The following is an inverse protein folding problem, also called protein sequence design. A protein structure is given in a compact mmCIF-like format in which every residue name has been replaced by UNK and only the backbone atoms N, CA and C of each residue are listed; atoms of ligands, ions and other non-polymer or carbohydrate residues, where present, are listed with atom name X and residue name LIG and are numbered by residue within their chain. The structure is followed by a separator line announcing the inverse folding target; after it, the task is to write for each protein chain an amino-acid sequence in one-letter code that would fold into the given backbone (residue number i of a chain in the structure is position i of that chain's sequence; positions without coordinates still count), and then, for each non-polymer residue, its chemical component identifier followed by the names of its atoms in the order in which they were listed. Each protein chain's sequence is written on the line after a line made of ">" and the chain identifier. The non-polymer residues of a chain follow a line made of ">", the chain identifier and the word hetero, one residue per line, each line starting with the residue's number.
data_IF_779380730095
#
_entry.id   IF_779380730095
#
_cell.length_a   1.000
_cell.length_b   1.000
_cell.length_c   1.000
_cell.angle_alpha   90.00
_cell.angle_beta   90.00
_cell.angle_gamma   90.00
#
_symmetry.space_group_name_H-M   'P 1'
#
loop_
_entity.id
_entity.type
_entity.pdbx_description
1 polymer ?
#
# COMPACT_ATOMS: atom_id res chain seq x y z
N UNK A 1 23.92 -5.46 4.68
CA UNK A 1 23.17 -5.62 3.34
C UNK A 1 22.60 -4.24 3.11
N UNK A 2 23.49 -3.99 1.91
CA UNK A 2 22.94 -2.31 1.35
C UNK A 2 21.71 -1.85 1.41
N UNK A 3 21.24 -1.00 2.01
CA UNK A 3 19.44 -0.45 2.17
C UNK A 3 18.92 -0.21 0.64
N UNK A 4 18.07 -1.09 0.42
CA UNK A 4 17.42 -1.61 -1.21
C UNK A 4 16.30 -0.37 -1.63
N UNK A 5 17.40 0.83 -1.80
CA UNK A 5 16.03 1.56 -2.59
C UNK A 5 15.70 2.99 -1.70
N UNK A 6 16.62 4.11 -1.30
CA UNK A 6 16.44 5.10 -1.47
C UNK A 6 17.40 5.76 -2.74
N UNK A 7 16.81 5.16 -3.77
CA UNK A 7 17.33 6.05 -4.68
C UNK A 7 16.70 7.07 -4.86
N UNK A 8 17.73 8.41 -5.05
CA UNK A 8 16.72 9.77 -5.61
C UNK A 8 15.90 9.73 -6.72
N UNK A 9 15.98 8.88 -7.60
CA UNK A 9 15.12 8.85 -8.49
C UNK A 9 13.31 8.23 -8.09
N UNK A 10 13.59 7.52 -7.01
CA UNK A 10 11.79 7.20 -6.82
C UNK A 10 11.50 8.60 -5.96
N UNK A 11 12.26 9.00 -5.26
CA UNK A 11 11.93 10.38 -4.25
C UNK A 11 11.08 11.41 -5.64
N UNK A 12 11.72 11.50 -6.88
CA UNK A 12 11.10 12.37 -7.93
C UNK A 12 9.91 11.70 -8.56
N UNK A 13 9.46 10.72 -7.92
CA UNK A 13 8.34 9.64 -8.57
C UNK A 13 6.99 10.30 -7.75
N UNK A 14 7.35 10.94 -6.04
CA UNK A 14 5.98 11.27 -5.29
C UNK A 14 5.34 12.94 -6.21
N UNK A 15 4.35 12.52 -5.64
CA UNK A 15 3.07 13.50 -6.76
C UNK A 15 2.88 12.95 -8.42
N UNK A 16 3.66 11.90 -8.78
CA UNK A 16 3.25 11.58 -10.12
C UNK A 16 2.66 10.26 -10.21
N UNK A 17 1.60 10.11 -11.53
CA UNK A 17 0.83 8.93 -11.98
C UNK A 17 1.79 7.91 -12.22
N UNK A 18 1.77 6.64 -11.59
CA UNK A 18 3.32 5.31 -11.52
C UNK A 18 2.16 4.30 -11.40
N UNK A 19 2.63 3.35 -12.07
CA UNK A 19 1.96 1.74 -11.84
C UNK A 19 2.99 1.54 -11.24
N UNK A 20 2.63 0.79 -10.07
CA UNK A 20 3.10 0.11 -9.09
C UNK A 20 3.16 -1.52 -9.25
N UNK A 21 4.32 -2.30 -9.71
CA UNK A 21 4.55 -3.51 -10.38
C UNK A 21 3.98 -3.56 -12.22
N UNK A 22 4.81 -4.12 -13.02
CA UNK A 22 4.45 -4.04 -14.22
C UNK A 22 3.21 -5.02 -14.72
N UNK A 23 3.36 -6.23 -13.95
CA UNK A 23 1.90 -7.06 -14.32
C UNK A 23 1.77 -7.86 -12.93
N UNK A 24 0.71 -8.61 -12.74
CA UNK A 24 0.43 -9.77 -11.81
C UNK A 24 -0.51 -8.79 -11.20
N UNK A 25 -1.10 -10.33 -10.43
CA UNK A 25 -2.48 -9.42 -9.15
C UNK A 25 -1.76 -8.12 -8.58
N UNK A 26 -1.08 -7.75 -7.88
CA UNK A 26 -0.19 -6.58 -7.12
C UNK A 26 -0.62 -5.49 -8.32
N UNK A 27 -0.30 -5.50 -9.62
CA UNK A 27 0.05 -4.24 -10.35
C UNK A 27 -1.38 -3.56 -10.28
N UNK A 28 -1.17 -2.00 -9.80
CA UNK A 28 -1.58 -0.81 -9.90
C UNK A 28 -1.40 0.04 -10.33
N UNK A 29 -2.08 1.26 -10.96
CA UNK A 29 -1.94 2.49 -11.29
C UNK A 29 -2.72 3.75 -10.48
N UNK A 30 -2.07 4.66 -10.06
CA UNK A 30 -2.44 5.69 -9.27
C UNK A 30 -1.31 6.79 -8.77
N UNK A 31 -1.71 7.39 -7.87
CA UNK A 31 -0.69 8.67 -7.40
C UNK A 31 0.27 8.31 -7.08
N UNK A 32 1.50 8.47 -6.61
CA UNK A 32 2.58 7.35 -5.50
C UNK A 32 2.29 9.00 -4.99
N UNK A 33 1.78 8.99 -3.66
CA UNK A 33 1.52 9.54 -2.47
C UNK A 33 2.73 10.23 -1.57
N UNK A 34 3.22 9.35 -0.62
CA UNK A 34 3.95 8.99 -0.24
C UNK A 34 4.86 7.97 -0.16
N UNK A 35 6.30 8.16 -0.04
CA UNK A 35 7.53 7.52 0.09
C UNK A 35 8.31 6.93 1.72
N UNK A 36 7.88 6.10 2.21
CA UNK A 36 7.85 5.84 3.98
C UNK A 36 9.79 5.11 3.81
N UNK A 37 10.01 4.68 4.69
CA UNK A 37 11.04 4.29 4.86
C UNK A 37 11.35 2.47 4.24
N UNK A 38 10.43 1.91 4.48
CA UNK A 38 10.27 0.81 3.73
C UNK A 38 9.09 0.55 3.10
N UNK A 39 8.27 1.15 2.50
CA UNK A 39 7.26 1.56 1.68
C UNK A 39 6.78 2.32 0.91
N UNK A 40 5.57 2.27 0.11
CA UNK A 40 5.23 3.77 -0.29
C UNK A 40 3.44 3.00 -0.81
N UNK A 41 3.29 4.55 -0.17
CA UNK A 41 1.95 4.69 -0.66
C UNK A 41 1.18 5.15 -1.95
N UNK A 42 0.66 4.65 -2.76
CA UNK A 42 -0.40 4.42 -3.82
C UNK A 42 -1.81 4.89 -3.45
N UNK A 43 -2.27 6.25 -3.84
CA UNK A 43 -3.41 6.58 -4.32
C UNK A 43 -4.20 6.44 -5.40
N UNK A 44 -5.31 5.31 -5.01
CA UNK A 44 -5.56 5.10 -6.43
C UNK A 44 -6.78 5.97 -6.82
N UNK A 45 -7.52 5.69 -8.27
CA UNK A 45 -8.29 7.13 -9.16
C UNK A 45 -9.45 7.24 -7.67
N UNK A 46 -10.13 6.33 -6.98
CA UNK A 46 -11.32 6.38 -6.39
C UNK A 46 -10.69 6.85 -4.62
N UNK A 47 -9.66 7.09 -4.19
CA UNK A 47 -9.37 8.01 -3.35
C UNK A 47 -8.21 6.68 -2.09
N UNK A 48 -9.19 5.37 -2.77
CA UNK A 48 -8.38 4.73 -1.84
C UNK A 48 -6.42 4.46 -1.61
N UNK A 49 -6.47 4.22 -0.45
CA UNK A 49 -4.86 3.99 -0.40
C UNK A 49 -4.55 3.07 -0.13
N UNK A 50 -3.53 2.37 -0.60
CA UNK A 50 -2.76 1.09 -0.80
C UNK A 50 -1.06 1.63 -0.74
N UNK A 51 -0.83 0.98 0.39
CA UNK A 51 0.71 0.91 1.42
C UNK A 51 0.81 -0.39 0.52
N UNK A 52 2.36 0.04 -0.43
CA UNK A 52 2.98 -1.18 -0.83
C UNK A 52 4.29 -1.54 -0.10
N UNK A 53 4.80 -2.73 0.70
CA UNK A 53 5.96 -3.23 1.21
C UNK A 53 6.66 -2.68 -0.04
N UNK A 54 8.34 -1.58 0.29
CA UNK A 54 9.03 -1.67 -1.08
C UNK A 54 9.96 -2.82 -1.50
N UNK A 55 10.43 -4.38 -0.49
CA UNK A 55 10.89 -5.15 -0.70
C UNK A 55 10.15 -5.89 -1.62
N UNK A 56 8.64 -5.46 -1.89
CA UNK A 56 7.87 -6.89 -3.16
C UNK A 56 7.80 -5.95 -4.20
N UNK A 57 8.39 -4.43 -4.21
CA UNK A 57 7.85 -3.40 -5.11
C UNK A 57 8.57 -3.98 -6.09
N UNK A 58 8.06 -4.98 -7.44
CA UNK A 58 9.15 -4.89 -8.42
C UNK A 58 9.38 -3.88 -9.61
N UNK A 59 8.99 -2.95 -9.61
CA UNK A 59 8.88 -2.20 -10.80
C UNK A 59 7.78 -0.87 -10.38
N UNK A 60 8.26 0.48 -10.81
CA UNK A 60 7.40 1.54 -10.73
C UNK A 60 7.11 2.33 -12.28
N UNK A 61 6.57 2.58 -12.55
CA UNK A 61 6.63 2.76 -14.23
C UNK A 61 5.80 4.15 -14.04
N UNK A 62 6.98 5.34 -14.48
CA UNK A 62 6.04 6.42 -15.27
C UNK A 62 5.85 6.28 -16.67
N UNK A 63 4.51 6.86 -17.17
CA UNK A 63 4.38 7.57 -18.04
C UNK A 63 5.29 8.62 -18.77
N UNK A 64 5.57 8.47 -19.96
CA UNK A 64 6.75 9.84 -20.15
C UNK A 64 5.62 10.85 -20.81
N UNK A 65 4.39 11.17 -21.11
CA UNK A 65 3.68 12.12 -21.52
C UNK A 65 2.71 12.91 -21.33
N UNK A 66 2.95 12.92 -20.06
CA UNK A 66 2.28 13.94 -18.94
C UNK A 66 3.26 14.90 -18.31
N UNK A 67 3.27 16.43 -18.73
CA UNK A 67 3.76 17.35 -18.59
C UNK A 67 3.30 17.14 -17.29
N UNK A 68 4.63 18.24 -16.04
CA UNK A 68 4.57 18.27 -15.21
C UNK A 68 3.49 19.25 -14.47
N UNK A 69 2.49 18.49 -13.55
CA UNK A 69 1.89 19.63 -12.52
C UNK A 69 2.86 20.08 -11.58
N UNK A 70 2.64 21.72 -10.72
CA UNK A 70 3.48 22.17 -10.43
C UNK A 70 3.55 21.51 -8.32
N UNK A 71 4.45 21.67 -8.09
CA UNK A 71 4.66 20.69 -7.04
C UNK A 71 3.76 21.12 -5.77
N UNK A 72 3.37 19.95 -5.61
CA UNK A 72 2.46 20.09 -4.15
C UNK A 72 3.46 19.36 -3.46
N UNK A 73 3.77 19.83 -2.05
CA UNK A 73 4.81 19.27 -0.90
C UNK A 73 4.94 18.15 -0.80
N UNK A 74 6.22 17.60 -1.02
CA UNK A 74 6.87 16.33 -1.00
C UNK A 74 6.77 15.56 -0.13
N UNK A 75 5.71 14.68 0.31
CA UNK A 75 5.53 14.16 1.12
C UNK A 75 6.34 13.02 1.73
N UNK A 76 7.46 12.85 2.40
CA UNK A 76 8.32 12.21 2.71
C UNK A 76 8.67 12.02 4.28
N UNK A 77 8.37 10.53 4.44
CA UNK A 77 8.27 10.18 6.13
C UNK A 77 9.50 9.53 6.53
N UNK A 78 10.38 9.11 6.42
CA UNK A 78 11.76 8.95 5.68
C UNK A 78 12.23 7.98 7.25
N UNK A 79 11.27 8.25 8.49
CA UNK A 79 11.29 7.43 9.68
C UNK A 79 10.38 6.41 9.92
N UNK A 80 8.45 6.84 8.97
CA UNK A 80 7.59 6.05 9.33
C UNK A 80 8.19 4.71 8.64
N UNK A 81 7.74 3.66 8.77
CA UNK A 81 7.88 1.72 8.20
C UNK A 81 6.84 1.77 8.38
N UNK A 82 6.51 0.73 7.31
CA UNK A 82 5.08 -0.18 7.23
C UNK A 82 4.76 -0.99 8.62
N UNK A 83 5.49 -0.87 9.41
CA UNK A 83 4.76 -1.14 11.02
C UNK A 83 4.01 -0.51 11.38
N UNK A 84 4.23 1.00 11.40
CA UNK A 84 4.17 1.94 11.95
C UNK A 84 2.72 2.29 10.83
N UNK A 85 2.60 1.65 10.18
CA UNK A 85 1.02 1.73 9.13
C UNK A 85 0.48 0.73 9.28
N UNK A 86 0.79 -0.51 9.89
CA UNK A 86 0.01 -1.26 10.18
C UNK A 86 -0.18 -0.93 11.65
N UNK A 87 0.20 -0.33 12.44
CA UNK A 87 0.10 -0.27 13.94
C UNK A 87 -1.33 0.90 13.88
N UNK A 88 -1.45 1.92 12.86
CA UNK A 88 -2.22 2.74 12.67
C UNK A 88 -3.25 2.52 11.67
N UNK A 89 -3.35 1.25 11.54
CA UNK A 89 -4.72 0.27 10.77
C UNK A 89 -5.03 -0.43 11.85
N UNK A 90 -4.62 -0.72 12.99
CA UNK A 90 -5.30 -1.85 13.87
C UNK A 90 -6.59 -1.51 14.36
N UNK A 91 -7.39 -2.48 14.54
CA UNK A 91 -8.89 -2.30 14.57
C UNK A 91 -9.40 -1.61 13.65
N UNK A 92 -8.82 -1.80 12.66
CA UNK A 92 -9.25 -1.58 11.07
C UNK A 92 -10.03 -2.24 10.41
N UNK A 93 -10.81 -2.44 9.31
CA UNK A 93 -11.14 -3.70 8.28
C UNK A 93 -10.24 -3.09 7.38
N UNK A 94 -9.27 -4.22 6.99
CA UNK A 94 -8.44 -4.04 6.09
C UNK A 94 -8.35 -5.40 5.00
N UNK A 95 -7.74 -5.20 3.91
CA UNK A 95 -7.30 -5.52 3.09
C UNK A 95 -5.96 -6.05 2.76
N UNK A 96 -5.64 -6.98 2.92
CA UNK A 96 -4.15 -7.28 2.43
C UNK A 96 -3.76 -8.55 1.04
N UNK A 97 -2.87 -7.88 0.62
CA UNK A 97 -2.47 -7.85 -1.02
C UNK A 97 -3.66 -7.72 -1.81
N UNK A 98 -3.24 -7.87 -3.10
CA UNK A 98 -4.51 -7.71 -4.20
C UNK A 98 -4.45 -8.00 -5.36
N UNK A 99 -5.38 -8.92 -5.12
CA UNK A 99 -6.34 -9.92 -6.53
C UNK A 99 -5.25 -11.50 -6.02
N UNK A 100 -5.38 -12.81 -7.26
CA UNK A 100 -5.13 -13.91 -7.21
C UNK A 100 -5.21 -14.51 -5.40
N UNK A 101 -4.88 -15.54 -5.37
CA UNK A 101 -5.28 -16.59 -4.06
C UNK A 101 -4.89 -16.10 -3.01
N UNK A 102 -3.99 -15.08 -3.07
CA UNK A 102 -2.92 -14.43 -1.61
C UNK A 102 -4.06 -13.27 -0.93
N UNK A 103 -4.85 -13.07 -1.61
CA UNK A 103 -6.32 -12.17 -1.22
C UNK A 103 -6.86 -12.24 -0.24
N UNK A 104 -6.60 -11.48 0.98
CA UNK A 104 -7.53 -11.47 2.21
C UNK A 104 -7.88 -10.43 3.07
N UNK A 105 -9.10 -10.34 3.38
CA UNK A 105 -9.86 -9.37 4.03
C UNK A 105 -10.30 -9.72 5.90
N UNK A 106 -10.08 -8.55 6.31
CA UNK A 106 -10.66 -8.78 7.88
C UNK A 106 -10.38 -7.35 8.70
N UNK A 107 -10.71 -8.00 10.10
CA UNK A 107 -10.49 -7.10 11.14
C UNK A 107 -9.20 -6.80 11.56
N UNK A 108 -8.26 -6.10 11.60
CA UNK A 108 -6.58 -6.49 11.88
C UNK A 108 -6.75 -5.89 13.31
N UNK A 109 -6.68 -7.33 14.12
CA UNK A 109 -7.20 -7.39 15.82
C UNK A 109 -5.49 -7.37 16.11
N UNK A 110 -4.62 -7.94 15.59
CA UNK A 110 -2.79 -8.27 16.37
C UNK A 110 -1.85 -7.57 15.54
N UNK A 111 -0.93 -7.61 16.25
CA UNK A 111 0.36 -6.99 15.10
C UNK A 111 1.54 -8.18 15.86
N UNK A 112 2.26 -8.67 15.49
CA UNK A 112 3.19 -9.39 16.08
C UNK A 112 4.52 -9.40 14.97
N UNK A 113 5.42 -9.68 15.91
CA UNK A 113 7.07 -9.19 15.12
C UNK A 113 6.81 -10.17 14.14
N UNK A 114 6.29 -11.68 14.07
CA UNK A 114 6.58 -12.71 12.76
C UNK A 114 4.84 -12.75 11.65
N UNK A 115 3.78 -12.13 12.10
CA UNK A 115 2.66 -12.50 11.62
C UNK A 115 1.68 -10.63 12.23
N UNK A 116 0.69 -10.97 11.66
CA UNK A 116 -0.47 -10.15 11.91
C UNK A 116 -1.89 -11.29 12.27
N UNK A 117 -3.03 -11.40 12.89
CA UNK A 117 -4.16 -11.48 12.74
C UNK A 117 -5.06 -10.49 12.46
N UNK A 118 -5.86 -11.28 11.49
CA UNK A 118 -7.03 -10.67 11.02
C UNK A 118 -8.52 -11.81 11.79
N UNK A 119 -9.49 -10.68 12.16
CA UNK A 119 -10.45 -11.71 11.75
C UNK A 119 -11.88 -11.39 11.03
N UNK A 120 -12.13 -12.51 10.56
CA UNK A 120 -13.30 -12.33 9.44
C UNK A 120 -14.19 -12.96 9.68
N UNK A 121 -16.02 -12.70 10.48
CA UNK A 121 -16.78 -13.63 10.95
C UNK A 121 -16.23 -14.71 11.76
N UNK A 122 -16.53 -15.80 11.66
CA UNK A 122 -15.49 -16.69 12.10
C UNK A 122 -14.40 -17.23 12.24
N UNK A 123 -13.72 -16.80 11.30
CA UNK A 123 -12.42 -17.30 11.21
C UNK A 123 -11.09 -15.94 11.76
N UNK A 124 -10.33 -16.88 12.07
CA UNK A 124 -9.09 -16.21 13.33
C UNK A 124 -7.78 -16.41 11.49
N UNK A 125 -7.53 -15.16 10.62
CA UNK A 125 -6.39 -15.71 9.93
C UNK A 125 -4.87 -14.81 10.20
N UNK A 126 -4.16 -15.80 9.92
CA UNK A 126 -3.04 -15.35 10.58
C UNK A 126 -2.35 -15.54 9.36
N UNK A 127 -1.43 -14.26 9.13
CA UNK A 127 -0.85 -13.99 8.12
C UNK A 127 0.98 -13.41 8.30
N UNK A 128 1.43 -14.03 7.72
CA UNK A 128 3.04 -14.09 8.03
C UNK A 128 3.75 -12.24 7.28
N UNK A 129 4.07 -11.80 8.00
CA UNK A 129 4.83 -10.49 7.90
C UNK A 129 5.36 -10.19 6.84
N UNK A 130 6.33 -11.54 6.57
CA UNK A 130 7.17 -11.66 4.99
C UNK A 130 6.18 -11.98 3.74
N UNK A 131 4.97 -12.20 3.93
CA UNK A 131 4.28 -12.51 2.41
C UNK A 131 3.43 -11.14 2.74
N UNK A 132 3.17 -10.11 3.52
CA UNK A 132 2.51 -9.21 3.19
C UNK A 132 3.54 -7.89 2.26
N UNK A 133 2.40 -8.04 0.48
CA UNK A 133 2.79 -6.85 -0.04
C UNK A 133 2.05 -6.12 -0.17
N UNK A 134 1.14 -5.60 0.14
CA UNK A 134 0.22 -4.69 0.39
C UNK A 134 -1.09 -4.58 1.64
N UNK A 135 -0.88 -3.33 2.42
CA UNK A 135 -2.09 -3.56 3.33
C UNK A 135 -2.82 -1.80 2.22
N UNK A 136 -4.52 -2.07 2.44
CA UNK A 136 -5.21 -1.14 2.53
C UNK A 136 -6.45 -0.95 3.60
N UNK A 137 -6.86 0.22 3.95
CA UNK A 137 -8.14 -0.27 4.57
C UNK A 137 -9.07 -0.48 3.30
N UNK A 138 -10.28 -0.66 4.09
CA UNK A 138 -11.86 -1.06 3.33
C UNK A 138 -12.57 0.23 4.20
N UNK A 139 -12.83 1.21 3.97
CA UNK A 139 -13.75 1.81 4.42
C UNK A 139 -14.71 1.61 3.95
N UNK A 140 -16.00 1.06 4.65
CA UNK A 140 -17.65 1.20 3.87
C UNK A 140 -17.75 2.29 3.41
N UNK A 141 -17.80 2.86 2.50
CA UNK A 141 -19.24 3.94 2.28
C UNK A 141 -20.50 3.55 2.49
N UNK A 142 -21.44 4.11 3.05
CA UNK A 142 -22.50 4.22 2.58
C UNK A 142 -23.05 5.21 1.78
N UNK A 143 -22.76 4.06 0.62
CA UNK A 143 -23.63 4.48 -1.01
C UNK A 143 -24.91 3.51 -0.75
N UNK A 144 -25.73 4.49 -0.51
CA UNK A 144 -26.87 4.46 -0.89
C UNK A 144 -27.39 3.32 -1.16
N UNK A 145 -28.14 2.03 -1.55
CA UNK A 145 -29.05 1.20 -2.09
C UNK A 145 -29.78 1.85 -2.89
N UNK A 146 -28.96 1.92 -4.24
CA UNK A 146 -30.08 2.25 -5.05
C UNK A 146 -31.09 1.38 -6.05
N UNK A 147 -32.19 1.26 -5.89
CA UNK A 147 -33.22 0.28 -6.01
C UNK A 147 -33.08 -0.09 -7.45
#
# INVERSE_FOLDING_TARGET
>A
MKDVLCCDQIKGLVGENVKVNLRGPESRVGVLSLLGKDYLTLQLPHGELVYYQLKHVKSLVRKVKEAQGEYGSCFYAEEDTFLDVLNDLKYKWIKINRGGPECVEGLLSDIHDGNITLVNGDEVIYVINSHIKSVSQIVKNKKTEEE
#
